data_IF_994227245132
#
_entry.id   IF_994227245132
#
_cell.length_a   1.000
_cell.length_b   1.000
_cell.length_c   1.000
_cell.angle_alpha   90.00
_cell.angle_beta   90.00
_cell.angle_gamma   90.00
#
_symmetry.space_group_name_H-M   'P 1'
#
loop_
_entity.id
_entity.type
_entity.pdbx_description
1 polymer ?
#
# COMPACT_ATOMS: atom_id res chain seq x y z
N UNK A 1 3.96 18.85 14.63
CA UNK A 1 3.92 17.28 13.27
C UNK A 1 4.05 18.22 11.97
N UNK A 2 4.97 17.82 11.11
CA UNK A 2 5.65 18.84 9.87
C UNK A 2 4.41 18.70 8.97
N UNK A 3 4.40 19.73 8.48
CA UNK A 3 3.20 20.07 7.18
C UNK A 3 3.59 18.71 6.04
N UNK A 4 2.98 18.08 5.92
CA UNK A 4 3.30 17.03 5.03
C UNK A 4 2.98 17.77 3.34
N UNK A 5 2.01 18.93 3.43
CA UNK A 5 1.87 19.29 1.94
C UNK A 5 3.15 20.33 1.50
N UNK A 6 4.04 20.75 2.91
CA UNK A 6 5.29 21.51 2.65
C UNK A 6 6.05 20.64 2.16
N UNK A 7 6.11 19.48 2.00
CA UNK A 7 7.02 18.17 2.06
C UNK A 7 6.94 17.23 0.53
N UNK A 8 5.41 16.79 0.56
CA UNK A 8 5.33 16.24 -0.96
C UNK A 8 4.13 16.62 -1.49
N UNK A 9 3.89 16.55 -2.67
CA UNK A 9 3.12 16.65 -3.84
C UNK A 9 2.22 15.20 -3.77
N UNK A 10 1.15 15.33 -3.95
CA UNK A 10 0.68 14.07 -4.25
C UNK A 10 -0.61 14.18 -5.59
N UNK A 11 -0.53 13.37 -6.48
CA UNK A 11 -1.78 12.88 -7.56
C UNK A 11 -2.25 11.46 -7.58
N UNK A 12 -3.51 11.82 -7.51
CA UNK A 12 -4.86 10.43 -7.72
C UNK A 12 -4.06 9.84 -9.24
N UNK A 13 -4.13 8.74 -9.47
CA UNK A 13 -3.91 8.10 -10.60
C UNK A 13 -4.42 6.69 -10.79
N UNK A 14 -4.86 6.26 -11.97
CA UNK A 14 -5.01 4.91 -11.85
C UNK A 14 -4.49 4.22 -12.01
N UNK A 15 -4.18 2.61 -11.39
CA UNK A 15 -3.31 1.56 -11.09
C UNK A 15 -3.89 0.80 -12.21
N UNK A 16 -2.88 0.54 -13.74
CA UNK A 16 -3.59 -0.06 -14.51
C UNK A 16 -2.55 -0.98 -14.77
N UNK A 17 -1.72 -1.32 -14.47
CA UNK A 17 -0.41 -2.49 -14.54
C UNK A 17 -0.71 -4.18 -13.76
N UNK A 18 -1.26 -4.80 -13.58
CA UNK A 18 -1.69 -6.40 -13.39
C UNK A 18 -0.14 -6.81 -12.37
N UNK A 19 -0.65 -6.64 -11.13
CA UNK A 19 1.12 -6.90 -10.56
C UNK A 19 0.56 -8.70 -10.38
N UNK A 20 -0.45 -9.01 -9.51
CA UNK A 20 -0.64 -10.47 -9.54
C UNK A 20 -2.13 -10.74 -9.65
N UNK A 21 -2.66 -11.89 -9.69
CA UNK A 21 -4.08 -12.39 -9.81
C UNK A 21 -4.06 -13.95 -9.07
N UNK A 22 -4.74 -13.61 -8.10
CA UNK A 22 -5.29 -14.90 -6.87
C UNK A 22 -7.17 -15.20 -6.87
N UNK A 23 -7.30 -15.91 -7.66
CA UNK A 23 -8.68 -16.26 -7.25
C UNK A 23 -9.83 -15.10 -7.35
N UNK A 24 -10.25 -14.20 -6.62
CA UNK A 24 -10.69 -13.29 -6.55
C UNK A 24 -9.80 -11.80 -6.48
N UNK A 25 -8.68 -12.00 -6.31
CA UNK A 25 -7.97 -10.75 -5.81
C UNK A 25 -6.90 -10.40 -7.00
N UNK A 26 -7.03 -9.01 -7.20
CA UNK A 26 -6.16 -8.72 -8.60
C UNK A 26 -5.14 -7.44 -7.34
N UNK A 27 -3.95 -7.41 -7.88
CA UNK A 27 -3.19 -6.64 -7.57
C UNK A 27 -2.60 -5.50 -8.72
N UNK A 28 -2.48 -4.38 -8.42
CA UNK A 28 -2.13 -3.30 -9.61
C UNK A 28 -1.31 -2.61 -9.08
N UNK A 29 -0.23 -1.95 -9.83
CA UNK A 29 0.96 -1.01 -9.53
C UNK A 29 0.60 0.07 -10.48
N UNK A 30 0.97 1.21 -10.71
CA UNK A 30 0.86 2.33 -10.79
C UNK A 30 2.07 2.48 -12.38
N UNK A 31 2.16 2.93 -13.71
CA UNK A 31 2.77 3.70 -14.39
C UNK A 31 3.17 5.11 -14.26
N UNK A 32 4.54 5.18 -13.63
CA UNK A 32 4.25 6.67 -12.97
C UNK A 32 4.94 7.59 -14.23
N UNK A 33 4.76 8.48 -13.87
CA UNK A 33 5.01 9.82 -15.22
C UNK A 33 6.34 9.90 -15.32
N UNK A 34 6.61 10.20 -16.61
CA UNK A 34 8.46 9.93 -17.08
C UNK A 34 9.06 11.26 -16.33
N UNK A 35 10.78 11.40 -15.75
CA UNK A 35 11.25 12.71 -15.64
C UNK A 35 10.64 13.14 -14.09
N UNK A 36 10.49 12.91 -13.44
CA UNK A 36 10.20 13.45 -12.22
C UNK A 36 10.36 11.68 -11.26
N UNK A 37 11.33 12.40 -9.55
CA UNK A 37 11.12 10.79 -9.19
C UNK A 37 9.96 10.32 -8.33
N UNK A 38 8.91 10.07 -9.38
CA UNK A 38 7.61 9.82 -8.48
C UNK A 38 7.62 8.41 -7.60
N UNK A 39 7.02 8.26 -6.39
CA UNK A 39 7.31 7.19 -6.42
C UNK A 39 5.70 6.84 -5.41
N UNK A 40 5.37 5.31 -5.00
CA UNK A 40 4.25 4.71 -4.45
C UNK A 40 4.02 4.32 -3.08
N UNK A 41 2.84 4.30 -2.67
CA UNK A 41 3.65 3.59 -1.23
C UNK A 41 3.49 1.60 -1.19
N UNK A 42 2.90 1.27 -2.16
CA UNK A 42 2.23 0.06 -2.38
C UNK A 42 1.73 -0.66 -3.49
N UNK A 43 1.03 -1.33 -4.13
CA UNK A 43 0.11 -1.46 -4.55
C UNK A 43 -1.06 -1.17 -4.72
N UNK A 44 -1.98 -1.26 -5.61
CA UNK A 44 -3.29 -1.00 -5.34
C UNK A 44 -4.03 -2.28 -5.35
N UNK A 45 -4.55 -3.40 -4.43
CA UNK A 45 -5.86 -4.33 -3.96
C UNK A 45 -7.15 -4.16 -4.37
N UNK A 46 -7.33 -4.97 -5.17
CA UNK A 46 -9.14 -5.48 -5.48
C UNK A 46 -9.38 -6.61 -5.63
N UNK A 47 -10.70 -7.32 -4.85
CA UNK A 47 -11.77 -7.94 -4.89
C UNK A 47 -12.86 -7.59 -5.94
N UNK A 48 -12.07 -8.92 -7.11
CA UNK A 48 -13.22 -9.38 -8.38
C UNK A 48 -14.69 -10.02 -7.40
N UNK A 49 -15.46 -9.18 -8.08
CA UNK A 49 -17.19 -9.07 -7.78
C UNK A 49 -17.52 -9.01 -6.03
N UNK A 50 -16.87 -7.74 -5.62
CA UNK A 50 -17.14 -6.82 -4.42
C UNK A 50 -18.41 -5.75 -4.79
N UNK A 51 -19.68 -6.34 -4.10
CA UNK A 51 -20.65 -5.63 -3.92
C UNK A 51 -19.83 -4.30 -2.89
N UNK A 52 -19.15 -4.21 -2.29
CA UNK A 52 -18.11 -3.16 -1.89
C UNK A 52 -18.60 -2.45 -2.44
N UNK A 53 -19.35 -1.05 -2.21
CA UNK A 53 -18.67 0.33 -2.86
C UNK A 53 -17.38 0.78 -2.04
N UNK A 54 -16.83 0.94 -2.77
CA UNK A 54 -15.26 0.92 -2.16
C UNK A 54 -15.29 3.00 -2.78
N UNK A 55 -15.09 3.17 -1.16
CA UNK A 55 -15.10 4.56 -0.85
C UNK A 55 -14.37 5.76 -1.94
N UNK A 56 -14.73 5.59 -3.00
CA UNK A 56 -14.25 6.44 -4.07
C UNK A 56 -16.28 7.06 -4.33
N UNK A 57 -16.82 8.38 -3.36
CA UNK A 57 -17.63 8.79 -3.53
C UNK A 57 -17.24 10.08 -4.47
N UNK A 58 -16.41 9.94 -5.78
CA UNK A 58 -16.38 10.53 -6.35
C UNK A 58 -17.17 10.27 -7.47
N UNK A 59 -18.45 11.08 -7.17
CA UNK A 59 -19.74 10.73 -8.63
C UNK A 59 -19.21 11.07 -9.69
N UNK A 60 -18.57 10.14 -10.72
CA UNK A 60 -17.83 10.02 -11.89
C UNK A 60 -19.08 9.14 -12.62
N UNK A 61 -19.97 9.77 -13.38
CA UNK A 61 -21.07 8.83 -14.00
C UNK A 61 -20.28 7.94 -15.08
N UNK A 62 -19.93 6.69 -14.97
CA UNK A 62 -19.26 5.41 -16.12
C UNK A 62 -18.31 4.63 -16.15
N UNK A 63 -17.45 4.71 -14.79
CA UNK A 63 -16.45 3.72 -14.73
C UNK A 63 -16.35 2.83 -13.59
N UNK A 64 -16.48 1.36 -13.73
CA UNK A 64 -16.08 0.59 -13.09
C UNK A 64 -14.97 0.63 -12.09
N UNK A 65 -15.58 0.17 -11.19
CA UNK A 65 -14.92 0.58 -9.77
C UNK A 65 -13.28 0.55 -9.17
N UNK A 66 -12.76 1.63 -8.72
CA UNK A 66 -11.35 0.95 -8.06
C UNK A 66 -11.13 0.50 -8.34
N UNK A 67 -9.49 1.26 -8.99
CA UNK A 67 -8.19 1.25 -9.25
C UNK A 67 -7.55 2.35 -9.56
N UNK A 68 -8.15 3.08 -8.50
CA UNK A 68 -7.20 4.50 -8.04
C UNK A 68 -6.27 4.10 -6.87
N UNK A 69 -4.96 5.07 -7.14
CA UNK A 69 -3.94 5.09 -5.81
C UNK A 69 -3.30 6.57 -5.94
N UNK A 70 -2.35 6.98 -4.88
CA UNK A 70 -2.23 7.80 -5.04
C UNK A 70 -0.67 7.59 -5.26
N UNK A 71 -0.05 8.67 -6.10
CA UNK A 71 1.49 8.94 -6.60
C UNK A 71 2.11 10.26 -5.03
N UNK A 72 3.37 9.83 -4.67
CA UNK A 72 3.97 10.79 -4.35
C UNK A 72 5.12 11.64 -4.63
N UNK A 73 5.40 12.93 -4.75
CA UNK A 73 6.45 13.49 -4.97
C UNK A 73 7.57 14.23 -4.01
N UNK A 74 8.77 14.24 -3.79
CA UNK A 74 9.22 14.94 -2.81
C UNK A 74 9.64 16.39 -3.21
N UNK A 75 9.25 17.73 -2.76
CA UNK A 75 9.07 18.84 -3.18
C UNK A 75 10.98 19.17 -2.61
N UNK A 76 11.16 20.35 -3.36
CA UNK A 76 12.60 20.46 -3.07
C UNK A 76 13.07 20.83 -2.20
N UNK A 77 14.36 20.50 -1.79
CA UNK A 77 14.73 20.27 -0.22
C UNK A 77 13.87 19.27 0.75
N UNK A 78 13.08 18.23 0.09
CA UNK A 78 12.39 17.58 1.54
C UNK A 78 13.00 15.94 0.88
N UNK A 79 13.21 15.88 1.98
CA UNK A 79 13.48 14.13 2.22
C UNK A 79 12.49 12.98 3.01
N UNK A 80 10.93 13.73 2.58
CA UNK A 80 9.93 12.87 3.22
C UNK A 80 9.94 11.45 2.90
N UNK A 81 10.34 10.66 1.42
CA UNK A 81 10.70 9.53 0.45
C UNK A 81 11.98 9.01 0.98
N UNK A 82 11.59 8.14 1.36
CA UNK A 82 13.35 7.02 1.70
C UNK A 82 12.78 6.45 0.57
N UNK A 83 14.26 5.18 0.27
CA UNK A 83 14.59 3.89 -0.46
C UNK A 83 14.07 3.12 0.84
N UNK A 84 13.49 1.86 -0.26
CA UNK A 84 13.09 0.09 0.31
C UNK A 84 14.58 -0.54 -0.21
N UNK A 85 15.44 -0.94 1.10
CA UNK A 85 16.49 -1.52 0.11
C UNK A 85 16.26 -3.32 0.04
N UNK A 86 15.46 -3.70 0.85
CA UNK A 86 14.99 -4.98 1.28
C UNK A 86 13.76 -5.07 1.34
N UNK A 87 13.48 -6.86 1.44
CA UNK A 87 11.71 -7.02 1.62
C UNK A 87 12.02 -8.35 2.64
N UNK A 88 11.11 -8.72 3.85
CA UNK A 88 11.01 -9.66 4.44
C UNK A 88 9.82 -10.11 4.62
N UNK A 89 9.10 -11.42 4.30
CA UNK A 89 7.98 -12.44 4.53
C UNK A 89 7.02 -11.55 5.75
N UNK A 90 5.78 -10.92 6.09
CA UNK A 90 5.04 -9.95 6.52
C UNK A 90 4.27 -11.38 7.07
N UNK A 91 4.68 -12.62 6.55
CA UNK A 91 3.56 -13.55 7.28
C UNK A 91 4.41 -14.89 7.06
N UNK A 92 4.53 -15.59 8.46
CA UNK A 92 4.90 -17.04 8.32
C UNK A 92 4.37 -17.71 7.71
N UNK A 93 4.82 -18.10 6.08
CA UNK A 93 4.22 -19.32 5.75
C UNK A 93 3.11 -19.88 6.21
N UNK A 94 2.04 -20.00 5.48
CA UNK A 94 1.14 -20.30 5.73
C UNK A 94 -0.22 -21.15 4.34
N UNK A 95 0.43 -20.59 3.47
CA UNK A 95 0.63 -21.18 2.04
C UNK A 95 1.46 -20.99 0.94
N UNK A 96 2.53 -21.77 1.54
CA UNK A 96 4.10 -20.86 0.53
C UNK A 96 3.70 -21.44 -0.79
N UNK A 97 2.99 -22.39 -1.38
CA UNK A 97 2.12 -22.79 -2.99
C UNK A 97 2.03 -21.72 -3.50
N UNK A 98 0.95 -20.57 -2.99
CA UNK A 98 0.38 -19.57 -3.70
C UNK A 98 0.62 -18.57 -3.29
N UNK A 99 1.00 -17.83 -2.21
CA UNK A 99 1.27 -16.63 -2.40
C UNK A 99 2.27 -15.79 -1.10
N UNK A 100 2.38 -15.35 -0.73
CA UNK A 100 3.47 -14.32 0.16
C UNK A 100 3.55 -12.67 0.00
N UNK A 101 3.03 -12.09 1.02
CA UNK A 101 2.80 -10.75 1.30
C UNK A 101 3.95 -10.76 1.94
N UNK A 102 4.49 -8.97 1.72
CA UNK A 102 6.33 -8.92 1.44
C UNK A 102 6.19 -7.22 2.14
N UNK A 103 7.16 -7.12 3.80
CA UNK A 103 6.93 -5.71 3.97
C UNK A 103 8.16 -5.18 3.87
N UNK A 104 8.48 -3.89 3.06
CA UNK A 104 9.94 -3.43 2.73
C UNK A 104 10.52 -3.03 3.56
N UNK A 105 11.44 -3.05 3.99
CA UNK A 105 12.88 -2.81 4.78
C UNK A 105 13.55 -0.89 4.39
N UNK A 106 13.17 -0.04 4.77
CA UNK A 106 13.93 1.00 4.35
C UNK A 106 15.54 0.95 4.36
N UNK A 107 15.97 2.22 3.73
CA UNK A 107 17.45 1.96 3.90
C UNK A 107 17.93 2.06 5.43
N UNK A 108 17.05 3.41 5.90
CA UNK A 108 16.98 4.01 7.28
C UNK A 108 16.12 3.65 7.86
N UNK A 109 15.93 2.58 8.89
CA UNK A 109 14.62 2.30 9.57
C UNK A 109 14.03 2.85 10.82
N UNK A 110 15.48 3.91 11.44
CA UNK A 110 15.28 4.61 12.10
C UNK A 110 13.68 5.65 11.75
N UNK A 111 14.20 6.39 10.76
CA UNK A 111 13.83 7.75 10.29
C UNK A 111 12.61 7.51 8.85
N UNK A 112 12.40 6.28 8.81
CA UNK A 112 11.38 5.98 7.44
C UNK A 112 10.84 4.50 8.02
N UNK A 113 9.79 4.39 7.74
CA UNK A 113 8.65 3.30 7.48
C UNK A 113 8.21 2.99 6.21
N UNK A 114 7.94 1.60 5.92
CA UNK A 114 7.68 1.26 4.71
C UNK A 114 5.89 1.72 4.56
N UNK A 115 5.11 2.50 3.53
CA UNK A 115 4.07 2.78 3.51
C UNK A 115 2.57 1.50 3.20
N UNK A 116 3.01 0.28 2.83
CA UNK A 116 2.38 -0.75 2.32
C UNK A 116 3.44 -2.06 2.12
N UNK A 117 2.44 -2.99 2.29
CA UNK A 117 2.75 -4.18 1.82
C UNK A 117 3.03 -4.62 0.43
N UNK A 118 3.35 -5.59 -0.61
CA UNK A 118 3.51 -6.12 -1.28
C UNK A 118 2.53 -7.53 -1.35
N UNK A 119 2.33 -7.96 -3.15
CA UNK A 119 1.68 -9.17 -3.00
C UNK A 119 2.29 -9.69 -3.88
N UNK A 120 3.21 -11.32 -3.68
CA UNK A 120 3.42 -11.87 -4.47
C UNK A 120 3.01 -13.04 -4.42
N UNK A 121 2.91 -13.71 -5.89
CA UNK A 121 2.90 -15.09 -6.12
C UNK A 121 3.55 -16.09 -5.59
N UNK A 122 3.62 -16.95 -4.86
CA UNK A 122 4.50 -18.26 -4.35
C UNK A 122 5.39 -17.70 -3.55
N UNK A 123 6.50 -18.00 -3.33
CA UNK A 123 7.67 -17.74 -1.95
C UNK A 123 9.33 -16.88 -2.34
N UNK A 124 9.01 -16.74 -3.75
CA UNK A 124 10.05 -15.96 -4.26
C UNK A 124 9.95 -13.95 -3.76
N UNK A 125 11.51 -14.01 -2.94
CA UNK A 125 11.21 -12.59 -2.73
C UNK A 125 10.95 -11.68 -4.10
N UNK A 126 10.58 -10.65 -4.36
CA UNK A 126 10.30 -9.04 -5.00
C UNK A 126 11.77 -9.21 -5.75
N UNK A 127 11.52 -8.96 -6.40
CA UNK A 127 12.62 -8.69 -7.51
C UNK A 127 12.61 -6.64 -7.72
N UNK A 128 13.86 -6.34 -7.86
CA UNK A 128 14.07 -4.98 -8.16
C UNK A 128 13.16 -4.47 -8.86
N UNK A 129 12.75 -5.11 -10.36
CA UNK A 129 12.06 -4.50 -11.23
C UNK A 129 10.27 -4.55 -10.77
N UNK A 130 9.87 -5.64 -10.07
CA UNK A 130 8.76 -6.18 -8.77
C UNK A 130 7.92 -5.11 -8.33
N UNK A 131 9.14 -3.83 -7.47
CA UNK A 131 9.33 -3.29 -6.67
C UNK A 131 9.61 -2.01 -7.18
N UNK A 132 10.06 -1.62 -8.57
CA UNK A 132 10.41 -0.16 -8.82
C UNK A 132 9.44 0.32 -8.79
N UNK A 133 9.83 1.79 -8.24
CA UNK A 133 9.15 3.52 -8.24
C UNK A 133 8.72 2.81 -6.18
N UNK A 134 8.58 1.93 -5.42
CA UNK A 134 7.64 1.56 -4.08
C UNK A 134 8.95 2.71 -2.89
N UNK A 135 8.26 3.36 -2.47
CA UNK A 135 9.62 4.16 -1.55
C UNK A 135 8.49 4.24 -0.09
N UNK A 136 9.86 4.06 1.03
CA UNK A 136 9.39 4.80 2.60
C UNK A 136 8.93 5.52 2.35
N UNK A 137 8.48 6.04 3.87
CA UNK A 137 7.61 7.28 4.09
C UNK A 137 8.53 8.15 5.44
N UNK A 138 8.59 9.01 5.99
CA UNK A 138 9.56 9.21 6.94
C UNK A 138 8.22 9.35 8.09
N UNK A 139 8.43 8.43 9.35
CA UNK A 139 7.74 8.28 10.04
C UNK A 139 6.86 9.68 10.87
N UNK A 140 7.66 11.14 11.07
CA UNK A 140 6.92 12.38 11.54
C UNK A 140 5.39 12.38 10.70
N UNK A 141 5.74 12.07 9.24
CA UNK A 141 4.38 12.21 8.41
C UNK A 141 3.71 11.08 8.59
N UNK A 142 3.60 10.36 9.30
CA UNK A 142 3.02 9.18 9.53
C UNK A 142 2.03 9.10 10.76
N UNK A 143 1.19 8.55 10.78
CA UNK A 143 0.38 8.27 12.39
C UNK A 143 -0.01 6.42 12.33
N UNK A 144 -0.24 6.34 13.18
CA UNK A 144 -0.55 4.64 13.62
C UNK A 144 -1.87 4.59 13.42
N UNK A 145 -2.74 3.57 12.99
CA UNK A 145 -4.08 3.26 13.41
C UNK A 145 -4.82 1.82 13.02
N UNK A 146 -5.66 1.64 14.13
CA UNK A 146 -5.93 -0.03 13.50
C UNK A 146 -6.79 0.63 12.03
N UNK A 147 -6.50 -1.18 11.02
CA UNK A 147 -6.96 -1.61 10.22
C UNK A 147 -8.63 -1.24 10.35
N UNK A 148 -8.99 -0.62 9.48
CA UNK A 148 -10.72 -0.59 9.97
C UNK A 148 -11.52 -0.85 8.49
N UNK A 149 -10.62 -1.05 6.91
CA UNK A 149 -11.08 -1.47 5.58
C UNK A 149 -10.54 -2.48 4.92
N UNK A 150 -11.45 -3.82 5.25
CA UNK A 150 -11.09 -5.00 5.05
C UNK A 150 -11.45 -4.88 3.17
N UNK A 151 -9.98 -5.48 2.41
CA UNK A 151 -9.94 -5.52 0.94
C UNK A 151 -10.51 -6.51 0.29
N UNK A 152 -9.67 -7.53 1.49
CA UNK A 152 -9.62 -9.17 0.62
C UNK A 152 -9.45 -10.27 1.99
N UNK A 153 -9.50 -11.29 2.11
CA UNK A 153 -9.30 -11.85 3.24
C UNK A 153 -9.40 -13.27 2.82
N UNK A 154 -8.32 -14.26 2.91
CA UNK A 154 -8.35 -15.97 2.87
C UNK A 154 -7.95 -16.30 4.26
N UNK A 155 -9.38 -16.93 4.54
CA UNK A 155 -8.88 -18.59 5.63
C UNK A 155 -7.86 -19.91 4.82
N UNK A 156 -6.61 -20.01 5.24
CA UNK A 156 -5.63 -20.58 5.07
C UNK A 156 -6.25 -21.58 6.32
N UNK A 157 -5.16 -22.75 5.78
CA UNK A 157 -5.41 -24.11 7.02
C UNK A 157 -4.83 -23.71 8.49
N UNK A 158 -4.28 -23.17 8.79
CA UNK A 158 -4.17 -22.44 10.07
C UNK A 158 -4.05 -21.05 10.82
N UNK A 159 -4.76 -20.23 9.48
CA UNK A 159 -4.38 -18.36 9.98
C UNK A 159 -5.45 -18.31 8.63
N UNK A 160 -5.76 -16.61 8.85
CA UNK A 160 -6.71 -15.79 7.96
C UNK A 160 -5.90 -14.89 7.84
N UNK A 161 -5.20 -14.66 6.65
CA UNK A 161 -4.61 -13.41 5.92
C UNK A 161 -5.77 -12.48 5.43
N UNK A 162 -5.20 -11.29 5.88
CA UNK A 162 -6.17 -10.03 5.72
C UNK A 162 -5.40 -9.06 4.91
N UNK A 163 -5.47 -8.41 3.63
CA UNK A 163 -5.42 -7.27 3.28
C UNK A 163 -5.96 -5.98 3.57
N UNK A 164 -6.21 -4.69 4.32
CA UNK A 164 -6.82 -3.92 4.75
C UNK A 164 -6.15 -2.45 3.95
N UNK A 165 -7.13 -1.39 3.51
CA UNK A 165 -6.52 0.18 3.18
C UNK A 165 -5.24 0.20 3.56
N UNK A 166 -4.55 0.92 2.82
CA UNK A 166 -4.11 2.11 3.85
C UNK A 166 -4.66 3.43 3.88
N UNK A 167 -4.73 3.96 4.41
CA UNK A 167 -5.34 5.74 4.25
C UNK A 167 -4.87 6.76 4.12
N UNK A 168 -4.57 7.43 3.16
CA UNK A 168 -4.53 8.53 3.28
C UNK A 168 -5.48 10.29 4.09
N UNK A 169 -5.31 10.86 4.85
CA UNK A 169 -6.42 11.76 5.53
C UNK A 169 -5.83 12.82 5.20
N UNK A 170 -6.70 13.87 3.92
CA UNK A 170 -6.53 15.07 3.87
C UNK A 170 -7.32 16.16 4.14
N UNK A 171 -8.03 15.88 5.31
CA UNK A 171 -9.20 16.43 5.24
C UNK A 171 -10.69 16.11 5.07
N UNK A 172 -10.46 15.21 4.42
CA UNK A 172 -11.62 13.72 3.98
C UNK A 172 -10.41 12.26 3.51
N UNK A 173 -11.17 11.40 4.34
CA UNK A 173 -10.14 9.84 4.23
C UNK A 173 -10.21 9.28 3.13
N UNK A 174 -9.32 9.37 2.17
CA UNK A 174 -9.34 8.30 0.96
C UNK A 174 -8.11 7.28 1.08
N UNK A 175 -8.47 6.50 0.03
CA UNK A 175 -7.41 5.05 0.19
C UNK A 175 -6.51 5.64 -0.37
N UNK A 176 -5.11 5.29 0.17
CA UNK A 176 -3.90 5.63 -0.54
C UNK A 176 -3.90 5.17 -1.67
N UNK A 177 -4.12 3.37 -1.69
CA UNK A 177 -4.06 2.60 -2.92
C UNK A 177 -3.15 1.58 -2.66
N UNK A 178 -2.12 1.48 -1.22
CA UNK A 178 -1.73 0.85 -0.79
C UNK A 178 -2.36 0.25 0.63
N UNK A 179 -1.99 -1.21 0.47
CA UNK A 179 -2.58 -2.49 2.03
C UNK A 179 -1.15 -2.32 2.46
N UNK A 180 -2.08 -3.17 3.78
CA UNK A 180 -1.12 -3.83 4.51
C UNK A 180 -2.13 -4.82 4.88
N UNK A 181 -0.56 -6.01 4.88
CA UNK A 181 -1.14 -7.49 5.29
C UNK A 181 -1.47 -7.62 6.67
N UNK A 182 -2.18 -8.62 7.31
CA UNK A 182 -2.86 -8.92 8.80
C UNK A 182 -2.72 -10.31 8.81
N UNK A 183 -2.71 -10.78 10.14
CA UNK A 183 -3.04 -12.75 10.01
C UNK A 183 -3.89 -12.44 11.94
N UNK A 184 -4.71 -12.85 11.60
CA UNK A 184 -5.31 -13.64 12.59
C UNK A 184 -4.48 -14.26 14.06
N UNK A 185 -3.79 -15.26 13.72
CA UNK A 185 -3.03 -15.49 14.55
C UNK A 185 -1.87 -14.78 15.44
N UNK A 186 -1.48 -13.71 15.07
CA UNK A 186 -0.32 -12.69 15.31
C UNK A 186 -0.62 -12.50 16.89
N UNK A 187 -1.29 -12.53 16.99
CA UNK A 187 -2.23 -11.97 18.82
C UNK A 187 -1.79 -10.06 18.91
N UNK A 188 -1.11 -9.84 18.25
CA UNK A 188 -0.48 -8.39 18.09
C UNK A 188 -1.73 -7.74 17.48
N UNK A 189 -2.07 -6.52 18.81
CA UNK A 189 -2.48 -4.87 17.56
C UNK A 189 -1.96 -4.56 16.50
N UNK A 190 -1.59 -5.01 15.47
CA UNK A 190 -1.33 -4.65 14.36
C UNK A 190 -1.74 -3.10 14.05
N UNK A 191 -0.98 -1.91 14.12
CA UNK A 191 -0.91 -0.44 14.13
C UNK A 191 -0.95 -0.64 12.14
N UNK A 192 -1.48 -0.37 11.06
CA UNK A 192 -1.30 0.24 10.04
C UNK A 192 -0.58 1.83 10.24
N UNK A 193 0.34 2.24 9.30
CA UNK A 193 1.08 3.02 8.73
C UNK A 193 -0.10 4.24 8.06
N UNK A 194 -0.98 5.14 8.81
CA UNK A 194 -2.13 5.75 8.04
C UNK A 194 -1.06 7.18 8.03
N UNK A 195 -1.48 7.32 6.94
CA UNK A 195 -0.33 8.90 6.18
C UNK A 195 -1.30 10.09 6.15
N UNK A 196 -1.18 11.24 7.11
CA UNK A 196 -1.92 12.34 7.57
C UNK A 196 -1.80 13.44 6.34
N UNK A 197 -2.15 14.10 5.45
CA UNK A 197 -2.33 15.80 4.51
C UNK A 197 -3.07 16.06 6.09
N UNK A 198 -2.64 17.12 6.63
CA UNK A 198 -3.40 18.31 6.78
C UNK A 198 -2.72 19.67 6.16
N UNK A 199 -3.69 20.07 6.02
CA UNK A 199 -3.55 21.76 5.67
C UNK A 199 -3.60 22.05 7.10
#
# INVERSE_FOLDING_TARGET
MADINSELTKQVIEFTEVFAELDDLVVFTPKLPVGANWGYLGPVAWKRDSDIEQHFQISVPSLSQSQYGVILLTKDGSDALGEIVDWVPNMGTIEPSRFTTWRGIPADPEKYVSGGDLFVLGMDKPTAEQTAGIKAIRKDLVIERTPDHLIWSRRLPRDTVSLNDVRIVTGVELASGAFVSTSAHAGEERTIPVIRFFS
#
